data_IF_028011039803
#
_entry.id   IF_028011039803
#
_cell.length_a   1.000
_cell.length_b   1.000
_cell.length_c   1.000
_cell.angle_alpha   90.00
_cell.angle_beta   90.00
_cell.angle_gamma   90.00
#
_symmetry.space_group_name_H-M   'P 1'
#
loop_
_entity.id
_entity.type
_entity.pdbx_description
1 polymer ?
#
# COMPACT_ATOMS: atom_id res chain seq x y z
N UNK A 1 16.61 -5.76 -0.88
CA UNK A 1 17.63 -5.81 -0.52
C UNK A 1 19.11 -5.15 -0.87
N UNK A 2 20.42 -4.87 -0.87
CA UNK A 2 21.28 -4.08 -0.81
C UNK A 2 21.35 -4.31 -2.44
N UNK A 3 21.32 -5.72 -3.19
CA UNK A 3 21.58 -5.85 -4.51
C UNK A 3 20.29 -5.23 -5.00
N UNK A 4 19.43 -4.74 -4.97
CA UNK A 4 18.17 -4.18 -5.68
C UNK A 4 18.76 -3.02 -6.24
N UNK A 5 18.75 -2.33 -7.75
CA UNK A 5 19.42 -1.37 -8.02
C UNK A 5 18.25 0.02 -7.48
N UNK A 6 17.27 -0.18 -7.09
CA UNK A 6 16.40 0.96 -6.33
C UNK A 6 14.98 0.28 -6.59
N UNK A 7 13.93 1.48 -5.19
CA UNK A 7 12.66 1.09 -5.45
C UNK A 7 11.79 0.28 -6.34
N UNK A 8 11.76 0.39 -7.39
CA UNK A 8 11.01 -0.38 -8.49
C UNK A 8 11.53 -1.52 -8.33
N UNK A 9 12.83 -1.99 -8.05
CA UNK A 9 13.40 -3.17 -8.60
C UNK A 9 12.50 -4.12 -6.90
N UNK A 10 12.79 -3.27 -5.78
CA UNK A 10 12.43 -4.06 -4.42
C UNK A 10 10.61 -4.32 -4.85
N UNK A 11 10.18 -3.15 -4.72
CA UNK A 11 9.06 -3.17 -5.32
C UNK A 11 8.40 -4.35 -6.33
N UNK A 12 9.04 -4.37 -7.34
CA UNK A 12 8.77 -5.48 -8.12
C UNK A 12 9.41 -7.04 -7.68
N UNK A 13 10.27 -7.05 -6.80
CA UNK A 13 10.81 -8.45 -6.45
C UNK A 13 9.89 -8.72 -5.15
N UNK A 14 9.88 -7.62 -4.28
CA UNK A 14 8.39 -8.28 -3.33
C UNK A 14 7.38 -8.53 -3.28
N UNK A 15 6.77 -7.75 -4.77
CA UNK A 15 4.96 -8.46 -5.25
C UNK A 15 5.17 -9.54 -5.95
N UNK A 16 6.38 -10.36 -6.02
CA UNK A 16 6.58 -11.23 -6.63
C UNK A 16 6.73 -12.71 -5.57
N UNK A 17 7.21 -12.17 -4.50
CA UNK A 17 7.70 -13.08 -3.74
C UNK A 17 6.92 -13.02 -2.48
N UNK A 18 5.66 -12.56 -2.43
CA UNK A 18 4.61 -12.53 -1.61
C UNK A 18 3.40 -12.73 -2.24
N UNK A 19 2.86 -12.40 -3.55
CA UNK A 19 1.98 -12.82 -3.94
C UNK A 19 2.33 -13.34 -5.67
N UNK A 20 2.86 -13.43 -5.85
CA UNK A 20 3.49 -14.25 -7.35
C UNK A 20 3.25 -13.95 -8.35
N UNK A 21 3.05 -12.24 -8.14
CA UNK A 21 2.45 -11.46 -9.41
C UNK A 21 3.37 -11.09 -10.49
N UNK A 22 3.52 -11.95 -11.64
CA UNK A 22 4.28 -11.09 -12.89
C UNK A 22 4.55 -9.51 -13.01
N UNK A 23 5.65 -9.30 -13.34
CA UNK A 23 6.62 -8.12 -13.73
C UNK A 23 5.35 -8.23 -15.24
N UNK A 24 5.52 -8.53 -15.88
CA UNK A 24 4.73 -8.59 -17.59
C UNK A 24 3.62 -7.93 -17.02
N UNK A 25 2.70 -8.56 -16.03
CA UNK A 25 1.49 -7.43 -15.46
C UNK A 25 1.17 -6.37 -15.24
N UNK A 26 2.67 -5.63 -14.54
CA UNK A 26 2.31 -4.36 -14.12
C UNK A 26 3.39 -3.39 -14.68
N UNK A 27 2.73 -2.17 -14.87
CA UNK A 27 2.72 -1.26 -15.66
C UNK A 27 3.73 0.35 -14.51
N UNK A 28 4.62 0.60 -14.17
CA UNK A 28 4.99 1.23 -13.14
C UNK A 28 4.77 2.86 -13.88
N UNK A 29 4.06 3.33 -12.95
CA UNK A 29 3.54 4.68 -13.86
C UNK A 29 4.37 6.11 -12.86
N UNK A 30 5.01 5.77 -11.41
CA UNK A 30 6.07 6.19 -11.13
C UNK A 30 6.07 5.87 -9.69
N UNK A 31 6.68 6.94 -9.03
CA UNK A 31 6.88 7.05 -7.48
C UNK A 31 5.77 8.23 -6.75
N UNK A 32 5.30 7.79 -5.65
CA UNK A 32 4.61 8.85 -5.35
C UNK A 32 5.52 9.70 -4.06
N UNK A 33 4.54 10.74 -3.80
CA UNK A 33 6.08 11.20 -2.27
C UNK A 33 6.33 10.00 -1.14
N UNK A 34 7.87 10.25 -0.55
CA UNK A 34 7.74 9.43 0.14
C UNK A 34 6.85 9.79 1.44
N UNK A 35 6.83 8.32 2.54
CA UNK A 35 5.74 8.36 3.28
C UNK A 35 6.76 8.15 4.48
N UNK A 36 7.18 9.05 5.53
CA UNK A 36 7.39 8.68 6.81
C UNK A 36 6.44 8.36 7.64
N UNK A 37 6.92 6.70 8.37
CA UNK A 37 6.37 6.24 9.38
C UNK A 37 6.36 6.83 10.74
N UNK A 38 5.32 6.76 11.42
CA UNK A 38 5.39 7.41 13.32
C UNK A 38 6.44 6.73 14.31
N UNK A 39 7.01 5.61 13.45
CA UNK A 39 8.09 4.97 14.04
C UNK A 39 9.39 5.63 13.34
N UNK A 40 9.47 6.85 12.20
CA UNK A 40 10.99 6.98 11.46
C UNK A 40 11.02 6.47 10.27
N UNK A 41 10.63 4.69 10.15
CA UNK A 41 10.97 4.63 8.79
C UNK A 41 10.58 5.60 7.48
N UNK A 42 11.40 5.28 6.01
CA UNK A 42 10.78 6.03 5.09
C UNK A 42 10.35 5.57 4.29
N UNK A 43 9.59 5.22 3.67
CA UNK A 43 8.75 4.41 2.82
C UNK A 43 8.48 5.09 1.29
N UNK A 44 8.79 4.27 -0.03
CA UNK A 44 8.73 4.82 -1.15
C UNK A 44 8.10 4.12 -2.25
N UNK A 45 6.43 4.82 -2.23
CA UNK A 45 5.38 4.01 -2.78
C UNK A 45 5.79 4.21 -4.33
N UNK A 46 5.61 2.91 -5.04
CA UNK A 46 6.00 2.94 -6.26
C UNK A 46 3.92 2.75 -6.81
N UNK A 47 3.99 3.61 -7.52
CA UNK A 47 2.43 3.55 -8.36
C UNK A 47 2.55 2.47 -9.74
N UNK A 48 1.69 1.49 -9.42
CA UNK A 48 1.74 1.18 -10.96
C UNK A 48 0.45 0.54 -11.27
N UNK A 49 -0.45 0.32 -12.57
CA UNK A 49 -1.30 -0.26 -13.62
C UNK A 49 -1.13 -1.60 -13.54
N UNK A 50 -1.55 -2.60 -12.98
CA UNK A 50 -2.05 -4.33 -13.42
C UNK A 50 -2.84 -4.26 -14.46
N UNK A 51 -2.29 -4.92 -15.31
CA UNK A 51 -2.73 -5.85 -16.63
C UNK A 51 -3.81 -7.19 -16.06
N UNK A 52 -5.29 -7.45 -16.26
CA UNK A 52 -6.00 -8.16 -15.90
C UNK A 52 -5.18 -9.62 -17.05
N UNK A 53 -5.41 -10.48 -16.43
CA UNK A 53 -5.15 -11.92 -17.12
C UNK A 53 -3.87 -12.43 -16.55
N UNK A 54 -3.78 -12.28 -14.71
CA UNK A 54 -2.91 -13.11 -13.71
C UNK A 54 -3.57 -13.72 -13.39
N UNK A 55 -2.90 -14.71 -11.70
CA UNK A 55 -3.57 -15.62 -10.90
C UNK A 55 -2.41 -15.11 -9.91
N UNK A 56 -3.27 -15.17 -9.09
CA UNK A 56 -1.98 -14.81 -7.53
C UNK A 56 -1.54 -15.83 -7.11
N UNK A 57 -0.45 -16.46 -6.74
CA UNK A 57 -0.31 -17.14 -5.69
C UNK A 57 0.57 -17.13 -4.53
N UNK A 58 0.00 -16.96 -3.29
CA UNK A 58 0.53 -16.72 -2.19
C UNK A 58 1.54 -17.43 -1.77
N UNK A 59 2.52 -16.44 -1.02
CA UNK A 59 3.64 -17.30 -0.03
C UNK A 59 3.13 -17.27 1.39
N UNK A 60 2.24 -18.31 2.00
CA UNK A 60 1.75 -18.60 2.77
C UNK A 60 2.75 -18.23 4.35
N UNK A 61 4.01 -18.36 4.27
CA UNK A 61 4.95 -17.74 5.22
C UNK A 61 4.93 -16.14 5.63
N UNK A 62 4.49 -15.04 4.66
CA UNK A 62 4.21 -13.74 4.55
C UNK A 62 2.86 -12.95 4.72
N UNK A 63 2.02 -14.30 3.80
CA UNK A 63 0.86 -13.32 3.02
C UNK A 63 -0.34 -14.74 3.52
N UNK A 64 -1.59 -13.98 4.73
CA UNK A 64 -2.31 -14.65 5.23
C UNK A 64 -3.77 -14.55 3.92
N UNK A 65 -3.57 -13.30 3.31
CA UNK A 65 -4.83 -13.22 2.22
C UNK A 65 -4.71 -11.57 1.21
N UNK A 66 -4.80 -11.84 0.13
CA UNK A 66 -4.96 -11.11 -1.41
C UNK A 66 -6.20 -10.56 -1.40
N UNK A 67 -6.71 -9.19 -1.06
CA UNK A 67 -8.20 -8.54 -1.51
C UNK A 67 -7.84 -7.34 -2.66
N UNK A 68 -9.03 -7.09 -3.53
CA UNK A 68 -9.06 -5.87 -3.68
C UNK A 68 -9.94 -5.27 -3.50
N UNK A 69 -10.01 -3.75 -3.31
CA UNK A 69 -10.68 -2.75 -2.64
C UNK A 69 -11.30 -1.59 -3.68
N UNK A 70 -12.33 -1.27 -4.06
CA UNK A 70 -12.66 0.08 -4.62
C UNK A 70 -11.86 1.69 -3.92
N UNK A 71 -11.36 2.36 -4.77
CA UNK A 71 -10.98 3.71 -4.43
C UNK A 71 -11.82 4.64 -3.81
N UNK A 72 -12.80 4.46 -3.29
CA UNK A 72 -13.73 5.54 -2.47
C UNK A 72 -13.72 6.47 -1.54
N UNK A 73 -13.76 6.74 -1.61
CA UNK A 73 -12.88 8.62 -0.52
C UNK A 73 -14.41 8.17 0.57
N UNK A 74 -15.63 7.69 0.11
CA UNK A 74 -16.79 7.51 1.30
C UNK A 74 -16.45 6.93 2.26
N UNK A 75 -15.57 5.50 2.33
CA UNK A 75 -14.43 4.84 2.89
C UNK A 75 -13.00 5.46 3.72
N UNK A 76 -13.15 6.75 3.15
CA UNK A 76 -11.66 6.95 3.73
C UNK A 76 -12.16 7.85 5.38
N UNK A 77 -12.46 7.47 6.21
CA UNK A 77 -12.29 8.04 7.88
C UNK A 77 -11.60 8.28 8.04
N UNK A 78 -11.82 9.44 8.98
CA UNK A 78 -10.16 9.57 10.00
C UNK A 78 -10.74 9.45 11.38
N UNK A 79 -9.77 8.98 12.67
CA UNK A 79 -9.83 8.29 13.71
C UNK A 79 -8.84 9.04 14.18
N UNK A 80 -9.06 9.05 15.62
CA UNK A 80 -7.46 9.42 16.57
C UNK A 80 -7.28 8.37 17.85
N UNK A 81 -6.62 8.14 18.18
CA UNK A 81 -6.23 7.46 19.89
C UNK A 81 -5.13 8.41 20.79
N UNK A 82 -5.12 8.15 21.50
CA UNK A 82 -4.18 8.55 22.77
C UNK A 82 -3.26 7.99 22.64
N UNK A 83 -2.27 8.46 22.49
CA UNK A 83 -0.40 7.81 22.87
C UNK A 83 0.56 8.70 23.51
N UNK A 84 0.79 8.29 24.85
CA UNK A 84 1.83 9.16 25.51
C UNK A 84 1.71 10.70 25.11
N UNK A 85 0.43 10.73 25.78
CA UNK A 85 -0.70 11.66 26.89
C UNK A 85 -0.51 12.80 24.69
N UNK A 86 -0.66 12.58 24.00
CA UNK A 86 -1.06 12.90 22.83
C UNK A 86 -2.11 12.41 21.66
N UNK A 87 -2.87 13.02 21.37
CA UNK A 87 -3.61 12.47 20.38
C UNK A 87 -2.95 12.67 18.82
N UNK A 88 -2.88 11.45 18.56
CA UNK A 88 -2.54 10.84 17.33
C UNK A 88 -3.92 10.21 16.14
N UNK A 89 -3.59 11.06 15.02
CA UNK A 89 -4.78 11.08 14.14
C UNK A 89 -4.34 10.28 12.90
N UNK A 90 -5.30 8.70 12.44
CA UNK A 90 -5.20 8.14 11.30
C UNK A 90 -6.43 7.78 9.80
N UNK A 91 -5.51 7.66 9.39
CA UNK A 91 -6.97 7.39 8.34
C UNK A 91 -7.45 5.58 8.73
N UNK A 92 -9.04 5.39 8.66
CA UNK A 92 -9.37 3.99 8.44
C UNK A 92 -10.46 3.70 7.50
N UNK A 93 -10.08 2.64 7.26
CA UNK A 93 -11.11 2.44 6.16
C UNK A 93 -11.53 1.09 5.88
N UNK A 94 -12.39 0.78 6.87
CA UNK A 94 -13.00 -0.62 6.88
C UNK A 94 -13.73 -1.13 5.50
N UNK A 95 -13.31 -2.70 5.28
CA UNK A 95 -13.86 -3.29 4.14
C UNK A 95 -14.22 -4.69 4.54
N UNK A 96 -15.57 -4.99 4.46
CA UNK A 96 -16.04 -6.58 4.69
C UNK A 96 -15.46 -6.69 6.05
N UNK A 97 -14.88 -7.90 6.14
CA UNK A 97 -13.98 -8.18 7.42
C UNK A 97 -12.73 -7.69 7.17
N UNK A 98 -12.48 -7.20 6.39
CA UNK A 98 -10.74 -6.29 7.12
C UNK A 98 -10.85 -4.76 7.19
N UNK A 99 -9.61 -4.45 7.60
CA UNK A 99 -9.38 -3.00 7.96
C UNK A 99 -8.09 -2.54 7.61
N UNK A 100 -8.24 -1.84 6.68
CA UNK A 100 -7.27 -1.13 6.23
C UNK A 100 -6.84 0.52 6.98
N UNK A 101 -6.16 0.51 7.44
CA UNK A 101 -5.78 1.24 8.67
C UNK A 101 -3.96 1.91 8.70
N UNK A 102 -3.49 2.64 9.40
CA UNK A 102 -2.13 3.17 9.55
C UNK A 102 -1.50 3.62 7.98
N UNK A 103 -0.06 3.47 8.12
CA UNK A 103 0.58 3.59 6.97
C UNK A 103 0.14 3.39 5.83
N UNK A 104 -0.66 2.24 5.53
CA UNK A 104 -1.55 1.75 3.96
C UNK A 104 -2.57 2.68 3.77
N UNK A 105 -3.29 3.10 4.66
CA UNK A 105 -4.47 3.86 4.56
C UNK A 105 -3.81 5.75 4.30
N UNK A 106 -3.04 5.64 5.08
CA UNK A 106 -2.24 7.32 4.91
C UNK A 106 -1.46 7.12 3.31
N UNK A 107 -0.86 6.13 2.67
CA UNK A 107 -0.32 6.17 1.27
C UNK A 107 -1.51 6.27 0.15
N UNK A 108 -3.03 4.99 0.73
CA UNK A 108 -3.82 5.11 -0.19
C UNK A 108 -5.01 6.56 -0.10
N UNK A 109 -5.00 7.01 0.73
CA UNK A 109 -5.54 8.35 0.98
C UNK A 109 -4.65 9.63 0.16
N UNK A 110 -3.41 9.72 0.29
CA UNK A 110 -2.28 10.59 -0.74
C UNK A 110 -2.47 10.53 -2.27
N UNK A 111 -2.73 9.34 -2.37
CA UNK A 111 -3.17 8.68 -3.73
C UNK A 111 -4.19 9.01 -4.27
N UNK A 112 -5.64 9.23 -3.56
CA UNK A 112 -6.53 9.78 -3.70
C UNK A 112 -6.68 10.92 -3.93
N UNK A 113 -6.06 11.92 -3.20
CA UNK A 113 -5.75 13.42 -3.07
C UNK A 113 -4.96 13.44 -4.44
N UNK A 114 -4.54 13.18 -5.05
CA UNK A 114 -3.72 13.26 -6.32
C UNK A 114 -3.92 13.03 -7.54
N UNK A 115 -5.23 12.05 -7.32
CA UNK A 115 -5.96 11.78 -8.45
C UNK A 115 -6.94 12.59 -8.65
N UNK A 116 -7.85 12.76 -7.53
CA UNK A 116 -9.17 13.26 -7.86
C UNK A 116 -9.23 14.78 -6.96
N UNK A 117 -7.83 15.64 -6.52
CA UNK A 117 -8.68 16.84 -5.53
C UNK A 117 -8.20 18.28 -6.11
#
# INVERSE_FOLDING_TARGET
>A
DPTDPGPEATALRETFEEIGLDRDHIEIIGRMPDYVSGSGYRIVPVLAVVRPGFSLTLNADEVDAAFEVPLDPANHTRDSRMWNDLEWFFYDMPYGDQRIWGVTAGIIRTLYERLYA
#
